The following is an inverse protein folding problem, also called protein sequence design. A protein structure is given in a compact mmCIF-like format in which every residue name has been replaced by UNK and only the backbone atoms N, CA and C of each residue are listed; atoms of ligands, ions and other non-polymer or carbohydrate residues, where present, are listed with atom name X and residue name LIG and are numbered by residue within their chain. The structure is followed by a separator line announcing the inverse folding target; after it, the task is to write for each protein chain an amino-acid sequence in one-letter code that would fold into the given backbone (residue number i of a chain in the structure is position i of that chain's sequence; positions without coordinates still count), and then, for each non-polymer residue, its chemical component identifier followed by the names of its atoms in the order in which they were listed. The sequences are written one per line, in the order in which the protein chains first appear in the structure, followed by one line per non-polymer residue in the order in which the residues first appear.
data_IF_503120040199
#
_entry.id   IF_503120040199
#
_cell.length_a   1.000
_cell.length_b   1.000
_cell.length_c   1.000
_cell.angle_alpha   90.00
_cell.angle_beta   90.00
_cell.angle_gamma   90.00
#
_symmetry.space_group_name_H-M   'P 1'
#
loop_
_entity.id
_entity.type
_entity.pdbx_description
1 polymer ?
#
# COMPACT_ATOMS: atom_id res chain seq x y z
N UNK A 1 0.42 -15.75 -11.79
CA UNK A 1 -0.50 -16.38 -11.69
C UNK A 1 -0.13 -17.29 -12.77
N UNK A 2 -1.09 -18.38 -12.75
CA UNK A 2 -1.56 -19.18 -13.39
C UNK A 2 -2.23 -19.05 -14.42
N UNK A 3 -1.96 -19.03 -16.08
CA UNK A 3 -2.32 -18.70 -17.42
C UNK A 3 -3.13 -19.55 -17.83
N UNK A 4 -3.44 -20.74 -17.05
CA UNK A 4 -5.19 -22.13 -17.44
C UNK A 4 -6.04 -21.14 -16.28
N UNK A 5 -5.71 -20.90 -15.14
CA UNK A 5 -6.68 -20.32 -14.60
C UNK A 5 -7.37 -18.93 -15.11
N UNK A 6 -6.73 -18.39 -15.58
CA UNK A 6 -6.87 -17.17 -16.12
C UNK A 6 -7.80 -17.06 -17.62
N UNK A 7 -7.41 -18.02 -18.51
CA UNK A 7 -8.12 -18.54 -19.71
C UNK A 7 -9.25 -18.81 -19.42
N UNK A 8 -9.64 -19.83 -18.23
CA UNK A 8 -10.81 -20.53 -17.92
C UNK A 8 -11.75 -19.59 -17.14
N UNK A 9 -11.07 -18.66 -16.43
CA UNK A 9 -11.95 -17.82 -15.90
C UNK A 9 -12.97 -16.36 -17.18
N UNK A 10 -11.90 -16.24 -17.97
CA UNK A 10 -12.47 -15.55 -19.31
C UNK A 10 -13.45 -16.34 -20.16
N UNK A 11 -13.20 -17.66 -20.14
CA UNK A 11 -14.11 -18.53 -21.10
C UNK A 11 -15.16 -18.39 -20.06
N UNK A 12 -15.45 -17.98 -19.22
CA UNK A 12 -17.05 -18.30 -18.42
C UNK A 12 -17.38 -16.72 -18.25
N UNK A 13 -17.03 -15.54 -18.80
CA UNK A 13 -17.30 -14.70 -18.53
C UNK A 13 -16.75 -13.47 -17.94
N UNK A 14 -15.65 -13.73 -16.85
CA UNK A 14 -14.78 -13.17 -16.11
C UNK A 14 -13.81 -12.05 -16.38
N UNK A 15 -13.95 -11.44 -16.11
CA UNK A 15 -12.52 -9.90 -16.71
C UNK A 15 -11.58 -10.09 -15.46
N UNK A 16 -10.01 -10.36 -16.38
CA UNK A 16 -9.07 -10.39 -15.85
C UNK A 16 -8.62 -8.92 -16.10
N UNK A 17 -7.67 -8.21 -14.85
CA UNK A 17 -7.16 -7.39 -15.35
C UNK A 17 -6.49 -6.17 -14.34
N UNK A 18 -5.94 -5.31 -14.26
CA UNK A 18 -5.35 -4.39 -13.06
C UNK A 18 -5.89 -4.01 -12.37
N UNK A 19 -5.47 -3.24 -11.18
CA UNK A 19 -6.04 -2.78 -10.09
C UNK A 19 -6.51 -1.19 -10.95
N UNK A 20 -5.64 -0.96 -11.41
CA UNK A 20 -5.59 0.40 -12.45
C UNK A 20 -7.07 0.43 -13.44
N UNK A 21 -6.91 -0.68 -14.19
CA UNK A 21 -8.02 -0.88 -15.27
C UNK A 21 -9.83 -1.29 -14.41
N UNK A 22 -9.47 -1.90 -13.16
CA UNK A 22 -10.33 -1.65 -12.23
C UNK A 22 -11.14 -0.82 -12.09
N UNK A 23 -10.51 -0.01 -11.39
CA UNK A 23 -10.84 1.61 -9.91
C UNK A 23 -10.44 2.73 -11.28
N UNK A 24 -10.15 2.12 -12.96
CA UNK A 24 -10.17 3.40 -13.73
C UNK A 24 -9.39 4.62 -13.65
N UNK A 25 -7.43 4.37 -12.71
CA UNK A 25 -6.87 4.65 -12.56
C UNK A 25 -6.29 5.57 -13.57
N UNK A 26 -5.48 7.10 -13.45
CA UNK A 26 -4.87 7.24 -14.42
C UNK A 26 -3.14 7.06 -14.31
N UNK A 27 -2.37 7.24 -15.44
CA UNK A 27 -1.14 6.84 -14.67
C UNK A 27 -0.70 7.49 -13.61
N UNK A 28 -0.93 9.19 -13.27
CA UNK A 28 -0.63 9.90 -11.90
C UNK A 28 -1.38 9.52 -11.05
N UNK A 29 -2.69 8.82 -10.83
CA UNK A 29 -3.31 8.84 -9.43
C UNK A 29 -2.44 7.23 -9.43
N UNK A 30 -2.34 6.19 -10.00
CA UNK A 30 -1.64 5.16 -10.38
C UNK A 30 0.03 5.08 -9.35
N UNK A 31 0.41 5.91 -10.08
CA UNK A 31 2.32 6.54 -10.12
C UNK A 31 1.76 6.85 -8.09
N UNK A 32 0.74 7.80 -7.67
CA UNK A 32 0.52 8.27 -6.45
C UNK A 32 0.44 7.11 -5.51
N UNK A 33 -0.81 6.02 -5.61
CA UNK A 33 -0.86 4.83 -4.58
C UNK A 33 0.12 4.42 -4.68
N UNK A 34 0.87 3.84 -5.68
CA UNK A 34 2.41 3.04 -5.71
C UNK A 34 3.14 3.83 -4.51
N UNK A 35 3.61 5.12 -4.94
CA UNK A 35 4.15 5.97 -3.67
C UNK A 35 3.75 5.73 -2.43
N UNK A 36 2.53 6.05 -1.63
CA UNK A 36 1.56 6.16 -0.34
C UNK A 36 2.43 4.65 -0.13
N UNK A 37 2.04 3.78 -0.71
CA UNK A 37 2.30 1.99 -0.48
C UNK A 37 3.53 1.99 0.01
N UNK A 38 4.57 2.05 -0.98
CA UNK A 38 5.85 1.81 -0.65
C UNK A 38 6.53 3.23 0.52
N UNK A 39 6.56 4.31 0.76
CA UNK A 39 6.29 4.77 1.84
C UNK A 39 5.50 4.19 2.92
N UNK A 40 4.07 3.83 3.26
CA UNK A 40 4.21 3.41 4.25
C UNK A 40 4.69 1.82 5.10
N UNK A 41 5.12 1.21 4.15
CA UNK A 41 6.07 0.05 4.24
C UNK A 41 7.18 -0.15 4.72
N UNK A 42 7.94 1.04 4.10
CA UNK A 42 9.23 1.41 4.06
C UNK A 42 9.37 1.99 5.39
N UNK A 43 8.46 2.80 5.92
CA UNK A 43 8.23 3.38 7.36
C UNK A 43 8.24 2.92 8.38
N UNK A 44 7.07 1.30 8.30
CA UNK A 44 7.02 0.43 9.17
C UNK A 44 8.35 -0.60 9.43
N UNK A 45 8.72 -0.52 7.94
CA UNK A 45 10.05 -1.42 8.04
C UNK A 45 11.40 -1.04 8.74
N UNK A 46 11.31 -0.13 8.72
CA UNK A 46 12.66 1.15 9.52
C UNK A 46 12.41 0.94 10.39
N UNK A 47 10.69 1.38 10.64
CA UNK A 47 10.65 1.17 12.37
C UNK A 47 10.96 -0.19 13.59
N UNK A 48 10.09 -1.00 12.70
CA UNK A 48 10.52 -2.99 13.15
C UNK A 48 12.02 -2.88 13.15
N UNK A 49 13.08 -2.83 12.17
CA UNK A 49 14.47 -2.99 12.30
C UNK A 49 15.15 -2.11 13.13
N UNK A 50 14.86 -1.27 13.43
CA UNK A 50 15.16 -0.50 14.97
C UNK A 50 14.63 -0.80 16.27
N UNK A 51 13.78 -1.91 16.31
CA UNK A 51 13.56 -2.15 17.37
C UNK A 51 12.36 -1.22 18.42
N UNK A 52 11.81 -0.43 17.39
CA UNK A 52 11.40 1.07 18.62
C UNK A 52 9.93 0.90 18.39
N UNK A 53 8.49 0.95 19.37
CA UNK A 53 7.07 1.21 19.13
C UNK A 53 6.65 2.50 18.22
N UNK A 54 5.82 2.55 17.85
CA UNK A 54 4.69 4.01 16.66
C UNK A 54 5.08 4.91 17.87
N UNK A 55 4.77 4.90 19.04
CA UNK A 55 4.85 5.77 20.13
C UNK A 55 6.37 6.82 20.53
N UNK A 56 7.49 5.47 20.24
CA UNK A 56 9.09 5.63 20.22
C UNK A 56 9.25 6.54 18.73
N UNK A 57 8.86 5.94 18.11
CA UNK A 57 9.28 6.88 16.39
C UNK A 57 8.69 8.37 16.49
N UNK A 58 7.27 8.60 16.84
CA UNK A 58 6.62 9.82 17.03
C UNK A 58 7.26 10.64 17.74
N UNK A 59 7.98 10.42 18.76
CA UNK A 59 8.43 11.25 19.99
C UNK A 59 10.12 11.53 19.41
N UNK A 60 10.49 10.82 18.40
CA UNK A 60 11.49 11.02 17.61
C UNK A 60 11.54 12.21 16.39
N UNK A 61 10.43 11.91 15.58
CA UNK A 61 10.37 12.89 14.66
C UNK A 61 9.26 14.08 14.81
N UNK A 62 8.97 14.44 16.25
CA UNK A 62 7.97 15.53 16.73
C UNK A 62 6.28 15.24 15.97
N UNK A 63 6.13 13.73 15.92
CA UNK A 63 4.78 13.55 16.07
C UNK A 63 3.96 12.47 16.83
N UNK A 64 2.57 12.44 16.90
CA UNK A 64 2.19 11.75 17.81
C UNK A 64 1.79 9.95 17.37
N UNK A 65 1.76 9.04 17.99
CA UNK A 65 1.32 7.54 17.38
C UNK A 65 0.09 7.64 16.88
N UNK A 66 -0.96 8.06 17.09
CA UNK A 66 -1.95 7.97 15.81
C UNK A 66 -1.32 8.43 14.50
N UNK A 67 -0.78 9.72 14.50
CA UNK A 67 0.10 10.20 13.04
C UNK A 67 0.71 9.05 12.04
N UNK A 68 1.71 8.38 13.19
CA UNK A 68 3.09 7.02 12.57
C UNK A 68 2.03 6.11 12.44
N UNK A 69 1.00 5.74 13.22
CA UNK A 69 0.17 4.35 13.02
C UNK A 69 -0.81 4.66 11.78
N UNK A 70 -1.45 5.73 11.26
CA UNK A 70 -2.08 5.97 9.65
C UNK A 70 -0.86 6.18 8.69
N UNK A 71 0.17 6.54 8.80
CA UNK A 71 1.03 6.69 7.98
C UNK A 71 1.35 5.04 7.54
N UNK A 72 1.56 4.40 8.31
CA UNK A 72 2.20 3.09 8.79
C UNK A 72 1.05 1.91 7.76
N UNK A 73 -0.26 2.54 8.32
CA UNK A 73 -1.64 1.92 7.67
C UNK A 73 -2.08 2.65 6.14
N UNK A 74 -1.11 2.92 5.38
CA UNK A 74 -1.58 4.02 4.35
C UNK A 74 -2.65 4.87 4.65
N UNK A 75 -3.16 5.10 5.80
CA UNK A 75 -4.41 5.83 5.76
C UNK A 75 -4.15 7.28 6.17
N UNK A 76 -5.36 7.67 5.84
CA UNK A 76 -5.70 9.49 6.30
C UNK A 76 -4.22 10.24 6.60
N UNK A 77 -3.34 10.69 5.75
CA UNK A 77 -1.98 11.68 6.02
C UNK A 77 -3.18 13.18 6.15
#
# INVERSE_FOLDING_TARGET
MDLKKQRKLQTTGWQVGSVEEFLGLTPEESAYLELKLALSRELKERRILQGISQSSLAKRIGSSQSRIAKAEAGDGW
#
